data_IF_605875571588
#
_entry.id   IF_605875571588
#
_cell.length_a   1.000
_cell.length_b   1.000
_cell.length_c   1.000
_cell.angle_alpha   90.00
_cell.angle_beta   90.00
_cell.angle_gamma   90.00
#
_symmetry.space_group_name_H-M   'P 1'
#
loop_
_entity.id
_entity.type
_entity.pdbx_description
1 polymer ?
#
# COMPACT_ATOMS: atom_id res chain seq x y z
N UNK A 1 -5.62 10.66 12.30
CA UNK A 1 -4.84 9.55 12.67
C UNK A 1 -4.52 10.39 14.55
N UNK A 2 -4.42 9.12 15.20
CA UNK A 2 -3.61 9.31 16.71
C UNK A 2 -2.76 9.44 16.65
N UNK A 3 -1.86 10.92 17.08
CA UNK A 3 -0.38 10.44 17.36
C UNK A 3 -0.31 9.34 18.47
N UNK A 4 0.48 8.50 18.44
CA UNK A 4 1.16 7.41 19.25
C UNK A 4 2.39 7.43 19.65
N UNK A 5 3.26 8.77 19.36
CA UNK A 5 4.18 9.03 19.94
C UNK A 5 4.41 8.69 21.73
N UNK A 6 5.64 8.83 21.82
CA UNK A 6 5.97 8.10 23.35
C UNK A 6 5.64 6.77 23.76
N UNK A 7 3.91 5.89 23.25
CA UNK A 7 3.51 4.78 24.02
C UNK A 7 4.20 3.96 23.55
N UNK A 8 4.26 2.77 25.30
CA UNK A 8 5.00 1.66 24.41
C UNK A 8 4.10 1.23 23.13
N UNK A 9 5.06 -0.03 22.04
CA UNK A 9 4.25 -0.37 20.92
C UNK A 9 2.94 -1.48 21.49
N UNK A 10 3.80 -2.20 22.81
CA UNK A 10 2.80 -3.36 22.88
C UNK A 10 1.67 -2.57 23.69
N UNK A 11 1.13 -1.58 24.23
CA UNK A 11 0.30 -0.99 24.78
C UNK A 11 -1.08 -0.65 23.30
N UNK A 12 -0.66 -0.03 22.03
CA UNK A 12 -0.73 0.05 21.32
C UNK A 12 -1.42 -1.36 20.36
N UNK A 13 -0.74 -2.76 20.67
CA UNK A 13 -0.88 -3.33 19.64
C UNK A 13 -0.84 -4.90 20.81
N UNK A 14 -1.59 -4.75 21.91
CA UNK A 14 -1.60 -5.73 23.04
C UNK A 14 -1.56 -7.26 22.61
N UNK A 15 -1.49 -7.84 20.68
CA UNK A 15 -1.18 -8.76 20.45
C UNK A 15 0.18 -8.77 20.79
N UNK A 16 1.27 -8.04 20.62
CA UNK A 16 2.74 -7.47 20.79
C UNK A 16 3.14 -7.94 22.70
N UNK A 17 2.46 -7.90 23.58
CA UNK A 17 2.54 -7.70 24.87
C UNK A 17 3.87 -8.90 25.16
N UNK A 18 5.08 -8.77 25.40
CA UNK A 18 6.03 -9.18 26.32
C UNK A 18 6.90 -9.46 25.14
N UNK A 19 6.52 -9.43 23.89
CA UNK A 19 7.50 -9.79 22.73
C UNK A 19 8.31 -8.42 22.10
N UNK A 20 7.48 -7.28 21.82
CA UNK A 20 8.14 -6.04 21.93
C UNK A 20 8.12 -4.88 22.78
N UNK A 21 9.35 -4.40 23.01
CA UNK A 21 9.39 -3.28 24.02
C UNK A 21 10.10 -2.01 23.53
N UNK A 22 9.86 -1.62 22.41
CA UNK A 22 10.25 -0.47 21.66
C UNK A 22 8.91 0.43 22.04
N UNK A 23 9.46 1.94 22.04
CA UNK A 23 8.26 2.72 22.07
C UNK A 23 8.01 3.41 20.64
N UNK A 24 6.63 4.15 20.51
CA UNK A 24 6.15 4.50 19.11
C UNK A 24 7.13 6.02 19.10
N UNK A 25 7.76 6.25 17.80
CA UNK A 25 8.00 7.38 17.60
C UNK A 25 7.20 8.41 17.12
N UNK A 26 7.51 9.74 16.55
CA UNK A 26 6.87 10.33 15.78
C UNK A 26 7.42 9.84 14.67
N UNK A 27 5.80 10.29 13.26
CA UNK A 27 5.96 10.37 11.90
C UNK A 27 6.89 10.91 11.19
N UNK A 28 7.73 11.40 11.38
CA UNK A 28 8.95 12.51 10.88
C UNK A 28 9.61 11.48 10.12
N UNK A 29 9.03 11.52 8.38
CA UNK A 29 9.46 10.61 7.11
C UNK A 29 10.90 11.24 6.79
N UNK A 30 11.22 12.09 6.83
CA UNK A 30 12.52 13.07 6.43
C UNK A 30 13.67 12.41 7.68
N UNK A 31 13.47 12.28 9.07
CA UNK A 31 14.07 11.93 10.22
C UNK A 31 14.46 10.15 9.75
N UNK A 32 13.05 9.63 9.62
CA UNK A 32 13.12 8.26 9.59
C UNK A 32 13.67 7.33 8.18
N UNK A 33 13.86 8.49 6.90
CA UNK A 33 14.31 7.71 6.43
C UNK A 33 16.59 8.01 5.49
N UNK A 34 16.55 8.65 7.21
CA UNK A 34 18.46 9.01 7.54
C UNK A 34 18.38 7.45 8.22
N UNK A 35 17.78 7.06 8.78
CA UNK A 35 17.96 5.58 10.26
C UNK A 35 17.75 4.19 9.42
N UNK A 36 16.72 4.17 8.35
CA UNK A 36 16.42 3.08 8.41
C UNK A 36 16.80 2.85 6.32
N UNK A 37 16.84 1.98 6.12
CA UNK A 37 16.79 1.39 4.44
C UNK A 37 15.60 1.35 4.21
N UNK A 38 13.83 0.96 4.87
CA UNK A 38 13.11 0.58 3.85
C UNK A 38 11.79 1.44 4.53
N UNK A 39 11.13 2.04 4.24
CA UNK A 39 9.87 2.39 5.26
C UNK A 39 8.40 2.00 4.54
N UNK A 40 7.73 1.22 5.30
CA UNK A 40 6.26 1.05 5.17
C UNK A 40 5.61 2.07 5.32
N UNK A 41 4.86 2.28 4.41
CA UNK A 41 3.90 3.60 4.77
C UNK A 41 2.34 2.79 4.79
N UNK A 42 1.58 2.70 5.74
CA UNK A 42 0.15 2.04 6.22
C UNK A 42 -0.43 3.54 6.31
N UNK A 43 -0.87 4.21 5.32
CA UNK A 43 -1.47 5.11 5.95
C UNK A 43 -2.82 5.64 5.03
N UNK A 44 -3.90 6.39 5.17
CA UNK A 44 -4.75 6.61 4.27
C UNK A 44 -4.37 7.15 2.70
N UNK A 45 -5.24 6.80 1.67
CA UNK A 45 -4.89 7.95 0.50
C UNK A 45 -4.51 8.58 0.65
N UNK A 46 -3.57 9.29 -0.40
CA UNK A 46 -3.08 10.70 -0.60
C UNK A 46 -1.88 10.99 0.60
N UNK A 47 -1.85 10.38 1.55
CA UNK A 47 -1.00 10.55 2.12
C UNK A 47 0.74 10.17 2.22
N UNK A 48 0.52 9.08 1.11
CA UNK A 48 2.15 8.72 1.39
C UNK A 48 2.71 9.48 0.30
N UNK A 49 1.82 9.51 -0.59
CA UNK A 49 2.15 10.62 -2.11
C UNK A 49 2.60 12.35 -1.68
N UNK A 50 1.58 12.43 -0.30
CA UNK A 50 2.03 13.85 0.16
C UNK A 50 2.97 14.13 0.91
N UNK A 51 4.36 12.86 1.17
CA UNK A 51 4.92 13.09 2.25
C UNK A 51 6.71 12.55 1.30
N UNK A 52 6.03 12.06 0.37
CA UNK A 52 7.10 11.23 -0.70
C UNK A 52 8.29 12.54 -1.74
N UNK A 53 9.20 12.70 -1.68
CA UNK A 53 9.89 13.93 -2.21
C UNK A 53 11.26 12.76 -2.58
N UNK A 54 12.30 13.49 -3.43
CA UNK A 54 13.52 13.29 -3.83
C UNK A 54 14.63 12.74 -3.07
N UNK A 55 14.54 13.81 -2.16
CA UNK A 55 15.42 13.37 -0.56
C UNK A 55 15.48 12.24 0.54
N UNK A 56 14.33 11.88 0.61
CA UNK A 56 13.32 10.88 1.28
C UNK A 56 14.39 9.49 0.25
N UNK A 57 13.49 9.57 -0.97
CA UNK A 57 14.04 8.20 -1.63
C UNK A 57 15.33 8.33 -2.12
N UNK A 58 16.09 9.66 -2.07
CA UNK A 58 17.39 9.36 -1.88
C UNK A 58 18.19 8.18 -1.20
N UNK A 59 18.00 8.25 0.52
CA UNK A 59 17.71 7.45 1.48
C UNK A 59 17.34 6.25 1.86
N UNK A 60 16.41 5.86 1.56
CA UNK A 60 15.42 4.87 1.74
C UNK A 60 14.50 4.44 1.01
N UNK A 61 13.78 3.52 0.71
CA UNK A 61 12.94 2.90 0.02
C UNK A 61 11.57 2.77 0.53
N UNK A 62 10.20 3.17 0.06
CA UNK A 62 9.40 2.90 -0.06
C UNK A 62 8.41 1.61 -0.68
N UNK A 63 7.67 1.05 0.99
CA UNK A 63 6.71 -0.14 0.40
C UNK A 63 5.18 0.87 0.91
N UNK A 64 4.59 1.12 -0.36
CA UNK A 64 3.32 1.81 0.58
C UNK A 64 2.14 0.80 0.17
N UNK A 65 1.12 0.79 1.35
CA UNK A 65 0.41 -0.60 1.81
C UNK A 65 -0.91 0.73 1.26
N UNK A 66 -0.85 2.09 0.75
CA UNK A 66 -2.32 2.71 0.23
C UNK A 66 -1.83 2.59 -0.81
N UNK A 67 -3.27 3.20 -1.89
CA UNK A 67 -3.15 2.80 -3.05
C UNK A 67 -2.55 4.18 -4.04
N UNK A 68 -1.86 5.05 -3.71
CA UNK A 68 -0.89 6.07 -4.05
C UNK A 68 -0.69 5.72 -5.42
N UNK A 69 0.61 4.48 -5.66
CA UNK A 69 1.22 4.65 -6.70
C UNK A 69 0.58 3.06 -7.17
N UNK A 70 -0.53 2.78 -7.00
CA UNK A 70 -0.93 1.69 -7.88
C UNK A 70 -1.32 1.53 -9.29
N UNK A 71 -1.96 2.72 -9.44
CA UNK A 71 -2.19 3.07 -10.97
C UNK A 71 -1.36 3.54 -11.55
N UNK A 72 -1.08 3.64 -12.85
CA UNK A 72 -0.23 4.13 -13.72
C UNK A 72 -1.07 5.56 -14.52
N UNK A 73 -2.31 5.24 -14.46
CA UNK A 73 -3.11 6.79 -15.03
C UNK A 73 -3.41 7.57 -13.55
N UNK A 74 -2.98 8.90 -13.46
CA UNK A 74 -3.41 9.32 -12.75
C UNK A 74 -4.81 9.98 -12.77
N UNK A 75 -5.53 9.78 -13.67
CA UNK A 75 -7.20 10.39 -13.84
C UNK A 75 -7.92 9.50 -13.22
N UNK A 76 -7.55 8.45 -13.74
CA UNK A 76 -8.02 7.12 -13.26
C UNK A 76 -7.63 6.54 -11.54
N UNK A 77 -6.70 7.23 -10.87
CA UNK A 77 -6.44 7.39 -9.69
C UNK A 77 -7.31 8.42 -8.97
N UNK A 78 -7.77 9.43 -9.09
CA UNK A 78 -8.59 10.81 -9.24
C UNK A 78 -9.77 10.26 -9.16
N UNK A 79 -10.45 10.37 -10.23
CA UNK A 79 -11.48 9.04 -10.67
C UNK A 79 -11.86 8.45 -9.49
N UNK A 80 -10.85 7.34 -9.36
CA UNK A 80 -11.26 6.27 -8.28
C UNK A 80 -11.45 6.56 -6.59
N UNK A 81 -10.63 6.97 -6.69
CA UNK A 81 -10.25 7.88 -4.52
C UNK A 81 -11.38 9.17 -4.79
N UNK A 82 -10.78 9.72 -5.50
CA UNK A 82 -11.80 11.42 -4.99
C UNK A 82 -10.88 11.89 -4.14
N UNK A 83 -9.53 11.95 -5.17
CA UNK A 83 -8.50 12.69 -4.44
C UNK A 83 -7.36 13.00 -5.00
N UNK A 84 -7.07 14.26 -5.18
CA UNK A 84 -5.47 14.67 -6.20
C UNK A 84 -4.38 14.00 -5.77
N UNK A 85 -3.96 13.41 -6.97
CA UNK A 85 -2.44 13.09 -6.84
C UNK A 85 -1.58 13.86 -6.60
N UNK A 86 -0.50 13.72 -4.90
CA UNK A 86 0.29 14.59 -4.97
C UNK A 86 1.67 14.50 -5.60
N UNK A 87 1.79 13.36 -5.92
CA UNK A 87 3.06 13.22 -6.45
C UNK A 87 3.09 12.41 -7.95
N UNK A 88 2.60 12.69 -8.93
CA UNK A 88 2.14 12.17 -9.52
C UNK A 88 3.70 12.03 -10.76
N UNK A 89 4.28 12.67 -10.37
CA UNK A 89 6.16 12.30 -11.15
C UNK A 89 6.41 11.29 -10.56
N UNK A 90 6.25 10.20 -9.54
CA UNK A 90 7.01 8.94 -9.09
C UNK A 90 5.96 7.92 -9.53
N UNK A 91 4.85 8.31 -10.67
CA UNK A 91 3.77 7.08 -10.46
C UNK A 91 4.85 5.94 -11.73
N UNK A 92 5.53 6.69 -12.59
CA UNK A 92 5.84 5.59 -13.27
C UNK A 92 7.12 4.75 -13.08
N UNK A 93 7.89 4.89 -12.11
CA UNK A 93 8.88 4.55 -11.49
C UNK A 93 8.23 3.84 -10.56
N UNK A 94 7.31 4.09 -9.83
CA UNK A 94 6.62 2.69 -8.77
C UNK A 94 6.23 1.60 -9.25
N UNK A 95 7.15 0.68 -8.78
CA UNK A 95 6.92 -1.05 -8.84
C UNK A 95 5.94 -1.42 -8.44
N UNK A 96 4.53 -1.98 -9.14
CA UNK A 96 3.47 -2.88 -8.47
C UNK A 96 3.75 -4.46 -7.68
N UNK A 97 3.58 -4.07 -6.70
CA UNK A 97 4.10 -5.31 -5.59
C UNK A 97 4.07 -6.72 -5.42
N UNK A 98 3.26 -7.08 -6.77
CA UNK A 98 2.63 -8.52 -6.89
C UNK A 98 3.48 -9.30 -7.12
N UNK A 99 4.37 -9.55 -6.50
CA UNK A 99 5.87 -10.45 -6.32
C UNK A 99 5.91 -11.81 -7.45
N UNK A 100 4.59 -12.16 -7.72
CA UNK A 100 4.68 -13.51 -7.98
C UNK A 100 4.47 -13.01 -9.46
N UNK A 101 4.07 -12.18 -10.01
CA UNK A 101 4.23 -11.74 -11.25
C UNK A 101 5.04 -10.35 -11.93
N UNK A 102 5.56 -9.62 -10.75
CA UNK A 102 6.27 -8.84 -11.02
C UNK A 102 7.77 -8.88 -10.56
N UNK A 103 8.14 -9.66 -9.99
CA UNK A 103 9.48 -9.87 -9.29
C UNK A 103 10.59 -9.63 -9.93
N UNK A 104 10.28 -10.04 -11.46
CA UNK A 104 11.88 -9.55 -12.23
C UNK A 104 12.19 -7.81 -12.40
N UNK A 105 10.88 -7.28 -12.35
CA UNK A 105 10.33 -5.57 -12.32
C UNK A 105 11.01 -5.24 -11.23
N UNK A 106 11.51 -5.60 -10.13
CA UNK A 106 11.90 -5.03 -8.28
C UNK A 106 13.35 -5.34 -8.79
N UNK A 107 14.22 -4.22 -8.92
CA UNK A 107 15.76 -4.35 -8.55
C UNK A 107 16.45 -3.79 -7.42
N UNK A 108 17.86 -3.47 -7.18
CA UNK A 108 17.94 -2.79 -6.05
C UNK A 108 17.89 -1.49 -6.74
N UNK A 109 17.20 -0.51 -7.69
CA UNK A 109 17.37 0.76 -7.74
C UNK A 109 15.73 1.16 -7.86
N UNK A 110 14.82 0.29 -7.56
CA UNK A 110 13.75 0.63 -7.30
C UNK A 110 13.00 1.33 -5.96
N UNK A 111 12.88 2.69 -6.27
CA UNK A 111 12.44 3.26 -4.75
C UNK A 111 10.73 3.43 -3.92
N UNK A 112 10.12 3.20 -5.37
CA UNK A 112 8.58 3.00 -4.54
C UNK A 112 8.24 1.30 -5.01
N UNK A 113 7.82 0.52 -3.94
CA UNK A 113 6.65 -0.75 -4.59
C UNK A 113 5.30 0.11 -3.84
N UNK A 114 4.75 -0.02 -4.77
CA UNK A 114 3.04 0.04 -4.61
C UNK A 114 2.50 -1.47 -4.20
N UNK A 115 2.79 -1.74 -3.15
CA UNK A 115 1.73 -3.00 -2.11
C UNK A 115 0.33 -3.40 -2.59
N UNK A 116 0.08 -4.10 -3.85
CA UNK A 116 -1.04 -4.84 -3.80
C UNK A 116 -2.06 -4.37 -2.82
N UNK A 117 -3.67 -4.09 -3.16
CA UNK A 117 -4.54 -4.34 -1.96
C UNK A 117 -5.30 -5.96 -1.91
N UNK A 118 -5.99 -5.99 -1.07
CA UNK A 118 -5.87 -7.74 -0.88
C UNK A 118 -7.25 -8.70 -1.61
N UNK A 119 -8.31 -7.63 -2.14
CA UNK A 119 -9.13 -7.70 -3.34
C UNK A 119 -8.72 -8.10 -5.16
N UNK A 120 -7.81 -7.18 -5.37
CA UNK A 120 -6.86 -7.39 -6.19
C UNK A 120 -5.92 -8.54 -6.27
N UNK A 121 -5.07 -8.93 -5.03
CA UNK A 121 -4.36 -9.72 -4.76
C UNK A 121 -4.55 -11.34 -4.70
N UNK A 122 -6.02 -11.20 -4.14
CA UNK A 122 -6.73 -12.84 -4.46
C UNK A 122 -7.13 -13.20 -5.80
N UNK A 123 -7.62 -12.42 -6.51
CA UNK A 123 -8.07 -11.86 -7.61
C UNK A 123 -7.49 -12.40 -8.76
N UNK A 124 -6.24 -11.72 -8.88
CA UNK A 124 -4.93 -12.17 -9.75
C UNK A 124 -4.69 -12.93 -9.11
N UNK A 125 -3.98 -13.23 -8.45
CA UNK A 125 -3.58 -14.74 -8.08
C UNK A 125 -4.11 -16.19 -8.32
N UNK A 126 -5.58 -15.97 -8.33
CA UNK A 126 -6.48 -17.09 -8.38
C UNK A 126 -6.72 -17.12 -9.62
N UNK A 127 -6.77 -15.70 -10.71
CA UNK A 127 -7.08 -16.09 -11.94
C UNK A 127 -5.89 -15.75 -12.75
N UNK A 128 -5.05 -15.12 -13.36
CA UNK A 128 -3.82 -15.12 -13.87
C UNK A 128 -3.44 -16.44 -14.32
N UNK A 129 -3.19 -17.23 -14.05
CA UNK A 129 -2.27 -18.90 -14.14
C UNK A 129 -3.54 -19.51 -15.14
N UNK A 130 -4.85 -19.24 -14.81
CA UNK A 130 -6.02 -19.90 -15.56
C UNK A 130 -6.49 -18.96 -17.29
N UNK A 131 -5.98 -17.92 -17.13
CA UNK A 131 -5.80 -16.71 -18.09
C UNK A 131 -4.83 -17.07 -18.86
N UNK A 132 -3.56 -17.24 -17.89
CA UNK A 132 -2.74 -17.66 -19.07
C UNK A 132 -2.24 -18.63 -19.96
N UNK A 133 -2.72 -19.47 -19.20
CA UNK A 133 -2.89 -20.87 -19.58
C UNK A 133 -4.10 -20.88 -20.96
N UNK A 134 -4.73 -20.12 -21.21
CA UNK A 134 -6.28 -20.14 -21.63
C UNK A 134 -7.23 -21.29 -21.46
N UNK A 135 -7.23 -21.72 -19.91
CA UNK A 135 -8.24 -22.18 -19.53
C UNK A 135 -9.62 -22.09 -19.51
N UNK A 136 -9.72 -20.55 -19.19
CA UNK A 136 -11.15 -19.78 -19.21
C UNK A 136 -10.74 -18.60 -19.89
N UNK A 137 -12.24 -18.15 -20.15
CA UNK A 137 -12.38 -16.49 -20.58
C UNK A 137 -12.34 -15.57 -20.10
N UNK A 138 -11.40 -14.52 -20.24
CA UNK A 138 -11.32 -13.52 -19.50
C UNK A 138 -12.84 -12.84 -19.23
N UNK A 139 -13.35 -12.82 -20.74
CA UNK A 139 -14.51 -11.78 -20.80
C UNK A 139 -15.93 -12.53 -20.15
N UNK A 140 -15.69 -13.49 -19.35
CA UNK A 140 -16.90 -14.09 -18.66
C UNK A 140 -16.59 -14.00 -16.98
N UNK A 141 -15.58 -13.54 -16.48
CA UNK A 141 -14.96 -13.35 -15.15
C UNK A 141 -16.20 -12.77 -14.82
N UNK A 142 -16.68 -13.51 -13.40
CA UNK A 142 -17.28 -12.53 -12.29
C UNK A 142 -16.96 -12.71 -10.95
N UNK A 143 -16.55 -11.40 -10.12
CA UNK A 143 -15.66 -11.85 -8.64
C UNK A 143 -16.39 -11.46 -7.84
N UNK A 144 -16.85 -12.12 -7.01
CA UNK A 144 -18.08 -11.75 -6.03
C UNK A 144 -17.02 -12.38 -4.20
N UNK A 145 -16.37 -10.50 -4.13
CA UNK A 145 -15.57 -10.37 -3.17
C UNK A 145 -16.66 -9.85 -1.80
N UNK A 146 -16.29 -10.56 -1.14
CA UNK A 146 -16.46 -10.69 0.15
C UNK A 146 -15.68 -10.30 1.21
N UNK A 147 -15.19 -8.45 2.21
CA UNK A 147 -14.70 -8.67 3.62
C UNK A 147 -14.85 -8.99 4.48
N UNK A 148 -14.36 -9.41 5.10
CA UNK A 148 -14.34 -10.18 7.09
C UNK A 148 -14.21 -8.42 7.31
N UNK A 149 -14.71 -8.43 8.83
CA UNK A 149 -14.93 -7.19 9.95
C UNK A 149 -13.64 -6.31 9.78
N UNK A 150 -12.55 -7.30 10.17
CA UNK A 150 -11.21 -6.17 10.29
C UNK A 150 -10.73 -5.76 8.38
N UNK A 151 -11.40 -6.56 7.62
CA UNK A 151 -10.97 -5.96 6.56
C UNK A 151 -11.68 -4.70 5.62
N UNK A 152 -12.69 -5.04 6.18
CA UNK A 152 -13.81 -3.85 6.28
C UNK A 152 -13.56 -2.81 7.22
N UNK A 153 -12.78 -2.47 7.68
CA UNK A 153 -13.07 -1.41 8.65
C UNK A 153 -14.10 -1.54 9.18
N UNK A 154 -14.79 -1.96 9.92
CA UNK A 154 -16.33 -2.11 10.52
C UNK A 154 -16.14 -0.66 11.37
N UNK A 155 -16.85 0.29 11.49
CA UNK A 155 -16.92 1.31 12.71
C UNK A 155 -15.97 2.48 11.98
N UNK A 156 -15.30 2.42 11.30
CA UNK A 156 -15.01 3.56 9.96
C UNK A 156 -15.68 4.18 9.01
N UNK A 157 -16.39 5.47 8.98
CA UNK A 157 -17.18 6.20 8.36
C UNK A 157 -16.93 5.23 6.73
N UNK A 158 -15.46 5.09 5.94
CA UNK A 158 -14.99 4.43 4.72
C UNK A 158 -15.89 2.93 4.63
N UNK A 159 -16.89 2.80 5.44
CA UNK A 159 -17.74 1.69 4.74
C UNK A 159 -19.21 2.09 4.19
N UNK A 160 -19.17 3.47 3.48
CA UNK A 160 -19.91 3.71 2.49
C UNK A 160 -20.27 3.53 1.23
N UNK A 161 -18.80 3.38 0.76
CA UNK A 161 -17.98 2.63 -0.14
C UNK A 161 -18.49 1.43 -1.05
N UNK A 162 -19.93 1.29 -1.16
CA UNK A 162 -20.09 0.06 -2.15
C UNK A 162 -19.58 0.31 -3.61
N UNK A 163 -18.87 -0.03 -4.05
CA UNK A 163 -18.73 -0.10 -5.48
C UNK A 163 -20.17 -0.72 -6.30
#
# INVERSE_FOLDING_TARGET
>A
MLFRSDQNYSDVYRNMFKLVHAKCMDDNMEQLANEVDVIFTATPQGLCASLVNDEILSKTKIIDLSADFRLKDVNVYEQWYKLEHKAPQYIDEAVYGLCEINRDKVSKDTRIIANPGCYTTTSILTLYPMVKEGIINPDTIIIDAKSGTSGAEIGRASCRERV
#
